data_IF_357271452144
#
_entry.id   IF_357271452144
#
_cell.length_a   1.000
_cell.length_b   1.000
_cell.length_c   1.000
_cell.angle_alpha   90.00
_cell.angle_beta   90.00
_cell.angle_gamma   90.00
#
_symmetry.space_group_name_H-M   'P 1'
#
loop_
_entity.id
_entity.type
_entity.pdbx_description
1 polymer ?
#
# COMPACT_ATOMS: atom_id res chain seq x y z
N UNK A 1 -3.77 12.43 -2.13
CA UNK A 1 -2.29 13.07 -2.46
C UNK A 1 -1.41 11.67 -2.62
N UNK A 2 -0.33 11.97 -3.77
CA UNK A 2 0.55 10.92 -4.38
C UNK A 2 1.95 11.90 -3.75
N UNK A 3 2.87 11.09 -3.63
CA UNK A 3 4.04 11.34 -3.52
C UNK A 3 4.79 11.32 -2.20
N UNK A 4 5.15 10.11 -1.48
CA UNK A 4 6.14 9.89 -0.30
C UNK A 4 7.62 9.37 -0.80
N UNK A 5 7.24 8.12 -1.37
CA UNK A 5 7.41 7.82 -2.57
C UNK A 5 6.95 7.59 -3.93
N UNK A 6 7.66 7.29 -4.89
CA UNK A 6 7.69 6.85 -6.65
C UNK A 6 6.01 5.84 -6.22
N UNK A 7 4.92 6.84 -6.64
CA UNK A 7 3.27 6.36 -6.45
C UNK A 7 3.17 5.87 -5.54
N UNK A 8 3.13 7.02 -4.37
CA UNK A 8 3.16 6.26 -3.12
C UNK A 8 1.17 7.08 -2.77
N UNK A 9 0.37 6.07 -2.60
CA UNK A 9 -0.85 7.33 -2.42
C UNK A 9 -1.61 7.11 -0.97
N UNK A 10 -1.77 8.45 -0.51
CA UNK A 10 -2.33 8.79 0.34
C UNK A 10 -3.68 8.70 0.51
N UNK A 11 -4.72 8.19 0.54
CA UNK A 11 -6.10 7.40 0.96
C UNK A 11 -6.51 8.79 1.73
N UNK A 12 -7.33 9.01 1.54
CA UNK A 12 -8.39 9.78 2.17
C UNK A 12 -9.60 9.05 2.53
N UNK A 13 -10.54 9.13 3.44
CA UNK A 13 -12.10 8.67 3.49
C UNK A 13 -12.05 7.21 4.34
N UNK A 14 -11.15 6.95 4.94
CA UNK A 14 -11.23 5.88 6.22
C UNK A 14 -11.83 6.41 7.14
N UNK A 15 -13.10 4.97 7.62
CA UNK A 15 -13.43 5.12 8.77
C UNK A 15 -12.52 5.74 9.99
N UNK A 16 -13.20 6.45 10.95
CA UNK A 16 -12.37 7.13 12.31
C UNK A 16 -12.02 6.16 13.16
N UNK A 17 -13.21 5.07 13.10
CA UNK A 17 -12.75 3.74 14.06
C UNK A 17 -11.67 2.76 13.66
N UNK A 18 -11.08 2.63 12.85
CA UNK A 18 -9.61 2.41 12.79
C UNK A 18 -8.44 2.83 12.42
N UNK A 19 -9.04 4.16 12.57
CA UNK A 19 -7.75 5.20 12.68
C UNK A 19 -6.59 4.76 13.99
N UNK A 20 -5.43 4.96 13.35
CA UNK A 20 -4.73 4.42 14.44
C UNK A 20 -3.07 5.14 14.52
N UNK A 21 -2.49 5.76 15.72
CA UNK A 21 -1.09 6.16 15.22
C UNK A 21 -0.16 5.66 15.03
N UNK A 22 1.05 5.83 14.18
CA UNK A 22 2.12 5.36 14.09
C UNK A 22 2.71 5.01 14.87
N UNK A 23 3.43 4.28 14.83
CA UNK A 23 4.51 3.54 15.69
C UNK A 23 5.00 4.20 16.01
N UNK A 24 5.65 4.65 17.48
CA UNK A 24 6.54 4.87 17.79
C UNK A 24 7.91 5.08 17.56
N UNK A 25 8.73 3.43 17.25
CA UNK A 25 9.93 3.55 16.58
C UNK A 25 9.64 3.21 14.61
N UNK A 26 9.78 3.45 13.64
CA UNK A 26 9.71 3.05 12.35
C UNK A 26 10.39 1.24 12.42
N UNK A 27 9.61 1.11 11.23
CA UNK A 27 10.32 -0.46 10.40
C UNK A 27 11.43 -0.14 9.78
N UNK A 28 12.51 -0.72 9.80
CA UNK A 28 13.53 0.07 9.46
C UNK A 28 13.46 -0.40 7.51
N UNK A 29 12.54 -1.44 7.20
CA UNK A 29 12.17 -1.85 5.96
C UNK A 29 10.28 -2.16 6.21
N UNK A 30 9.62 -1.98 5.25
CA UNK A 30 8.20 -2.08 5.24
C UNK A 30 8.55 -2.80 3.74
N UNK A 31 8.30 -4.34 3.50
CA UNK A 31 8.07 -4.85 1.72
C UNK A 31 6.95 -3.87 0.75
N UNK A 32 7.53 -4.01 -0.44
CA UNK A 32 6.47 -3.29 -1.30
C UNK A 32 5.80 -4.03 -1.34
N UNK A 33 4.10 -3.12 -1.39
CA UNK A 33 2.83 -3.55 -1.52
C UNK A 33 1.71 -3.73 -0.59
N UNK A 34 2.84 -3.59 0.61
CA UNK A 34 1.85 -3.29 2.05
C UNK A 34 1.24 -2.05 2.28
N UNK A 35 0.36 -2.65 2.90
CA UNK A 35 -1.16 -1.34 2.83
C UNK A 35 -0.86 -0.68 4.33
N UNK A 36 -0.62 0.01 4.91
CA UNK A 36 -0.82 0.90 6.43
C UNK A 36 -1.90 1.81 6.84
N UNK A 37 -1.94 1.66 7.90
CA UNK A 37 -2.71 2.94 8.45
C UNK A 37 -2.10 4.07 9.16
N UNK A 38 -1.79 5.16 8.96
CA UNK A 38 -1.46 5.77 10.02
C UNK A 38 -2.01 7.31 10.17
N UNK A 39 -2.79 7.31 11.66
CA UNK A 39 -3.67 8.42 12.13
C UNK A 39 -4.98 8.31 11.36
N UNK A 40 -5.46 9.41 10.79
CA UNK A 40 -6.90 8.88 9.70
C UNK A 40 -6.70 8.75 8.08
N UNK A 41 -5.54 8.28 8.16
CA UNK A 41 -5.09 7.83 6.65
C UNK A 41 -4.74 6.53 6.26
N UNK A 42 -4.93 6.24 4.92
CA UNK A 42 -4.13 4.80 4.33
C UNK A 42 -3.46 4.62 3.17
N UNK A 43 -2.84 3.90 2.83
CA UNK A 43 -2.05 3.70 1.64
C UNK A 43 -1.19 2.41 1.77
N UNK A 44 -0.55 2.64 0.39
CA UNK A 44 -0.01 1.28 -0.24
C UNK A 44 2.00 1.35 -0.23
N UNK A 45 2.39 1.04 -0.05
CA UNK A 45 3.90 0.38 -0.30
C UNK A 45 4.31 0.39 -1.54
N UNK A 46 4.55 1.11 -2.37
CA UNK A 46 5.03 0.81 -3.96
C UNK A 46 5.99 0.03 -3.89
N UNK A 47 6.75 0.57 -3.22
CA UNK A 47 8.43 -0.16 -2.76
C UNK A 47 8.61 0.17 -1.41
N UNK A 48 10.03 -0.63 -1.34
CA UNK A 48 10.37 -0.88 -0.17
C UNK A 48 11.53 -0.03 0.43
N UNK A 49 10.34 0.52 1.79
CA UNK A 49 11.32 1.44 2.50
C UNK A 49 10.97 1.36 4.04
N UNK A 50 11.45 2.83 5.09
CA UNK A 50 11.37 2.91 6.08
C UNK A 50 9.70 3.57 6.43
N UNK A 51 9.46 2.82 7.75
CA UNK A 51 8.56 3.47 7.49
C UNK A 51 7.30 3.04 9.37
N UNK A 52 6.68 4.19 9.56
CA UNK A 52 5.67 3.85 11.20
C UNK A 52 4.29 3.41 10.92
N UNK A 53 3.95 3.50 9.63
CA UNK A 53 2.58 3.12 9.32
C UNK A 53 2.36 1.32 10.18
N UNK A 54 1.00 1.28 10.45
CA UNK A 54 0.45 0.31 11.26
C UNK A 54 0.26 -0.13 9.84
N UNK A 55 0.80 -1.44 9.69
CA UNK A 55 0.89 -2.72 8.62
C UNK A 55 -0.19 -3.54 8.75
N UNK A 56 -1.57 -3.76 7.83
CA UNK A 56 -2.93 -4.28 8.10
C UNK A 56 -2.89 -5.42 7.11
N UNK A 57 -2.08 -5.80 5.82
CA UNK A 57 -2.56 -6.22 4.92
C UNK A 57 -1.44 -5.95 3.67
N UNK A 58 -1.47 -6.93 2.47
CA UNK A 58 -0.36 -6.37 1.18
C UNK A 58 -1.45 -6.97 0.05
N UNK A 59 -0.78 -6.60 -1.14
CA UNK A 59 -1.40 -6.45 -2.24
C UNK A 59 -0.86 -7.10 -3.24
N UNK A 60 -1.54 -7.99 -4.13
CA UNK A 60 -0.82 -8.72 -4.65
C UNK A 60 -0.20 -7.78 -6.33
N UNK A 61 -0.85 -7.02 -6.63
CA UNK A 61 -0.54 -5.58 -7.59
C UNK A 61 0.48 -5.04 -7.53
N UNK A 62 1.24 -4.75 -8.45
CA UNK A 62 2.29 -4.00 -8.37
C UNK A 62 1.73 -2.54 -8.58
N UNK A 63 2.49 -1.80 -7.32
CA UNK A 63 1.80 -0.29 -7.40
C UNK A 63 2.86 0.96 -8.03
N UNK A 64 3.97 0.51 -8.70
CA UNK A 64 5.06 0.94 -9.24
C UNK A 64 6.34 0.28 -10.00
N UNK A 65 6.13 0.87 -11.55
CA UNK A 65 6.87 -0.17 -11.93
C UNK A 65 7.51 0.71 -13.43
N UNK A 66 8.89 0.93 -12.55
CA UNK A 66 9.78 2.31 -13.43
C UNK A 66 10.05 1.79 -15.01
N UNK A 67 9.55 0.55 -15.55
CA UNK A 67 10.18 -0.09 -16.43
C UNK A 67 8.58 0.32 -17.91
N UNK A 68 7.48 0.65 -16.83
CA UNK A 68 5.83 0.99 -17.29
C UNK A 68 6.27 2.17 -18.11
N UNK A 69 5.40 2.28 -19.48
CA UNK A 69 4.72 3.42 -19.97
C UNK A 69 4.14 4.87 -18.78
N UNK A 70 3.38 3.94 -17.71
CA UNK A 70 2.63 4.70 -16.44
C UNK A 70 3.60 4.15 -15.28
N UNK A 71 4.36 4.46 -14.79
CA UNK A 71 5.10 4.27 -13.52
C UNK A 71 4.27 3.74 -12.58
N UNK A 72 3.36 4.78 -12.30
CA UNK A 72 2.36 4.55 -11.20
C UNK A 72 0.92 4.28 -11.51
N UNK A 73 0.69 3.47 -10.52
CA UNK A 73 -0.53 2.41 -10.48
C UNK A 73 -1.64 3.64 -10.91
N UNK A 74 -1.83 4.16 -9.54
CA UNK A 74 -2.58 5.56 -9.20
C UNK A 74 -2.56 7.03 -9.21
N UNK A 75 -2.84 7.47 -10.00
CA UNK A 75 -2.94 8.88 -9.97
C UNK A 75 -3.74 9.98 -8.83
N UNK A 76 -3.65 11.35 -8.93
CA UNK A 76 -4.11 12.18 -8.15
C UNK A 76 -5.57 12.24 -8.35
N UNK A 77 -6.62 12.06 -7.35
CA UNK A 77 -8.21 11.70 -7.57
C UNK A 77 -8.53 10.56 -7.92
N UNK A 78 -8.04 9.37 -8.19
CA UNK A 78 -8.59 7.97 -8.54
C UNK A 78 -9.22 7.79 -7.02
N UNK A 79 -10.05 6.56 -7.36
CA UNK A 79 -11.11 6.17 -5.76
C UNK A 79 -10.87 4.73 -5.84
N UNK A 80 -9.80 4.30 -4.77
CA UNK A 80 -9.63 3.18 -4.32
C UNK A 80 -10.64 2.01 -3.27
N UNK A 81 -10.60 0.84 -4.04
CA UNK A 81 -11.44 -0.16 -3.20
C UNK A 81 -10.70 -0.79 -3.12
N UNK A 82 -10.45 -1.44 -1.40
CA UNK A 82 -9.65 -2.99 -1.22
C UNK A 82 -10.83 -3.76 -1.23
N UNK A 83 -10.27 -4.89 -1.74
CA UNK A 83 -11.26 -6.53 -1.62
C UNK A 83 -10.14 -7.13 -0.72
N UNK A 84 -10.57 -8.14 0.16
CA UNK A 84 -10.31 -8.74 0.78
C UNK A 84 -9.92 -10.42 -0.01
N UNK A 85 -8.54 -10.69 -0.12
CA UNK A 85 -8.36 -12.19 -0.63
C UNK A 85 -7.47 -13.14 0.09
N UNK A 86 -7.98 -14.32 -0.43
CA UNK A 86 -6.89 -15.51 0.67
C UNK A 86 -5.88 -15.40 -0.07
N UNK A 87 -4.63 -16.36 0.95
CA UNK A 87 -3.19 -16.36 0.69
C UNK A 87 -3.11 -17.26 -0.52
N UNK A 88 -3.97 -17.88 -1.08
CA UNK A 88 -4.04 -18.99 -2.13
C UNK A 88 -4.33 -17.93 -3.89
N UNK A 89 -5.22 -17.24 -3.42
CA UNK A 89 -5.58 -15.59 -4.59
C UNK A 89 -4.87 -15.32 -4.38
N UNK A 90 -3.47 -14.36 -3.28
CA UNK A 90 -3.07 -13.68 -3.61
C UNK A 90 -1.38 -14.88 -4.28
N UNK A 91 -1.74 -16.01 -3.72
CA UNK A 91 -0.23 -16.59 -4.26
C UNK A 91 -0.38 -16.88 -6.30
N UNK A 92 -1.61 -17.17 -6.67
CA UNK A 92 -2.44 -17.22 -7.87
C UNK A 92 -1.82 -15.89 -8.43
N UNK A 93 -2.13 -15.16 -7.99
CA UNK A 93 -2.16 -13.34 -8.90
C UNK A 93 -0.88 -12.99 -8.67
N UNK A 94 0.18 -13.43 -7.73
CA UNK A 94 1.35 -12.72 -8.09
C UNK A 94 2.54 -14.31 -9.23
N UNK A 95 1.78 -14.75 -9.71
CA UNK A 95 2.75 -16.00 -10.09
C UNK A 95 3.15 -17.01 -9.48
N UNK A 96 3.12 -16.93 -8.04
CA UNK A 96 4.20 -17.85 -7.23
C UNK A 96 3.08 -19.03 -7.16
N UNK A 97 1.98 -19.58 -7.62
CA UNK A 97 1.40 -20.68 -7.60
C UNK A 97 1.99 -21.42 -8.37
N UNK A 98 2.68 -23.01 -8.17
CA UNK A 98 3.44 -23.90 -8.39
C UNK A 98 2.36 -24.69 -9.43
#
# INVERSE_FOLDING_TARGET
MIGFCPGFPFLGGMDPRIATPRRQTPRLAIPARSIGIAGQQTGGYPISTPGGWQIIGRSAIEMFDASAENPTLLKAGDIVHFRSITPEEYAEMRGDAK
#
